data_IF_576536376083
#
_entry.id   IF_576536376083
#
_cell.length_a   1.000
_cell.length_b   1.000
_cell.length_c   1.000
_cell.angle_alpha   90.00
_cell.angle_beta   90.00
_cell.angle_gamma   90.00
#
_symmetry.space_group_name_H-M   'P 1'
#
loop_
_entity.id
_entity.type
_entity.pdbx_description
1 polymer ?
#
# COMPACT_ATOMS: atom_id res chain seq x y z
N UNK A 1 15.75 -15.82 -23.72
CA UNK A 1 14.67 -15.35 -23.16
C UNK A 1 13.89 -16.59 -22.26
N UNK A 2 13.28 -17.14 -21.06
CA UNK A 2 12.53 -17.88 -21.04
C UNK A 2 10.99 -17.54 -20.99
N UNK A 3 9.81 -18.31 -21.56
CA UNK A 3 9.04 -18.22 -21.30
C UNK A 3 8.54 -17.42 -19.65
N UNK A 4 8.55 -17.96 -18.76
CA UNK A 4 8.66 -17.57 -17.30
C UNK A 4 9.11 -16.33 -17.22
N UNK A 5 10.30 -16.03 -17.86
CA UNK A 5 10.90 -14.59 -17.90
C UNK A 5 9.98 -13.51 -18.11
N UNK A 6 9.11 -13.90 -19.40
CA UNK A 6 8.27 -12.88 -19.87
C UNK A 6 7.04 -12.74 -19.77
N UNK A 7 6.46 -13.97 -19.33
CA UNK A 7 5.11 -13.52 -18.15
C UNK A 7 5.33 -13.24 -16.95
N UNK A 8 6.52 -13.18 -16.36
CA UNK A 8 6.77 -11.82 -14.82
C UNK A 8 6.83 -10.73 -15.46
N UNK A 9 7.35 -10.24 -16.26
CA UNK A 9 7.96 -9.15 -16.87
C UNK A 9 6.35 -8.64 -17.22
N UNK A 10 5.34 -9.33 -18.20
CA UNK A 10 3.56 -8.92 -18.67
C UNK A 10 3.07 -8.48 -17.47
N UNK A 11 2.83 -9.43 -16.29
CA UNK A 11 2.44 -9.34 -14.89
C UNK A 11 3.22 -7.92 -14.11
N UNK A 12 4.36 -7.88 -14.25
CA UNK A 12 4.87 -7.02 -13.39
C UNK A 12 4.73 -5.40 -14.36
N UNK A 13 4.08 -5.46 -15.65
CA UNK A 13 3.34 -4.11 -16.34
C UNK A 13 2.20 -4.06 -16.01
N UNK A 14 1.58 -4.99 -16.25
CA UNK A 14 0.09 -4.56 -15.37
C UNK A 14 -0.07 -3.89 -14.21
N UNK A 15 0.30 -5.19 -13.06
CA UNK A 15 0.48 -4.27 -11.87
C UNK A 15 1.35 -3.20 -12.10
N UNK A 16 1.96 -2.67 -12.60
CA UNK A 16 2.65 -1.13 -12.28
C UNK A 16 1.31 -0.29 -12.85
N UNK A 17 0.98 -0.79 -14.26
CA UNK A 17 -0.21 0.01 -14.51
C UNK A 17 -1.68 0.40 -13.59
N UNK A 18 -1.70 -0.67 -12.70
CA UNK A 18 -3.07 -0.94 -12.12
C UNK A 18 -2.64 -0.08 -10.75
N UNK A 19 -1.59 -0.36 -9.98
CA UNK A 19 -1.04 1.16 -9.29
C UNK A 19 -0.81 2.58 -9.41
N UNK A 20 -0.46 2.45 -10.34
CA UNK A 20 -0.37 4.10 -11.12
C UNK A 20 -1.73 4.22 -11.07
N UNK A 21 -3.21 3.82 -11.89
CA UNK A 21 -4.42 4.39 -11.88
C UNK A 21 -4.84 4.26 -10.60
N UNK A 22 -5.02 3.58 -9.62
CA UNK A 22 -5.60 3.21 -7.94
C UNK A 22 -5.42 5.27 -7.77
N UNK A 23 -6.76 5.38 -7.18
CA UNK A 23 -6.76 6.54 -6.08
C UNK A 23 -5.78 6.60 -5.25
N UNK A 24 -5.19 7.39 -4.94
CA UNK A 24 -3.78 7.42 -3.69
C UNK A 24 -4.63 8.70 -3.10
N UNK A 25 -4.96 8.07 -1.93
CA UNK A 25 -5.31 8.48 -0.55
C UNK A 25 -4.17 9.92 -0.07
N UNK A 26 -4.63 10.79 0.66
CA UNK A 26 -3.62 11.71 1.19
C UNK A 26 -4.20 12.67 2.26
N UNK A 27 -3.67 12.22 3.80
CA UNK A 27 -2.63 11.31 4.04
C UNK A 27 -2.92 10.28 3.38
N UNK A 28 -2.17 9.10 3.50
CA UNK A 28 -2.07 7.80 2.97
C UNK A 28 -3.11 6.78 3.82
N UNK A 29 -3.97 6.19 3.77
CA UNK A 29 -4.83 5.12 4.35
C UNK A 29 -5.06 3.77 4.04
N UNK A 30 -4.74 2.93 4.33
CA UNK A 30 -4.98 2.09 3.64
C UNK A 30 -7.17 1.77 3.61
N UNK A 31 -7.03 1.70 4.64
CA UNK A 31 -8.82 1.65 5.29
C UNK A 31 -9.32 2.56 4.06
N UNK A 32 -8.56 3.86 3.70
CA UNK A 32 -9.35 4.99 2.61
C UNK A 32 -9.22 4.34 1.68
N UNK A 33 -8.17 4.03 0.95
CA UNK A 33 -7.66 3.01 -0.33
C UNK A 33 -8.88 2.36 -0.58
N UNK A 34 -9.33 1.37 0.62
CA UNK A 34 -10.25 0.56 0.20
C UNK A 34 -11.44 0.84 -0.16
N UNK A 35 -11.83 1.98 0.50
CA UNK A 35 -13.60 3.07 0.39
C UNK A 35 -13.24 3.17 -0.78
N UNK A 36 -11.92 4.10 -1.46
CA UNK A 36 -12.39 4.42 -2.55
C UNK A 36 -12.00 3.45 -3.78
N UNK A 37 -11.62 2.33 -3.89
CA UNK A 37 -11.59 1.00 -4.55
C UNK A 37 -12.83 0.42 -4.51
N UNK A 38 -14.08 0.88 -3.47
CA UNK A 38 -15.48 0.28 -3.22
C UNK A 38 -16.10 0.90 -3.83
N UNK A 39 -16.06 2.30 -3.63
CA UNK A 39 -16.71 3.52 -4.43
C UNK A 39 -16.48 3.09 -6.46
N UNK A 40 -15.51 3.17 -6.40
CA UNK A 40 -15.29 2.81 -7.97
C UNK A 40 -15.71 1.49 -8.53
N UNK A 41 -15.81 0.51 -7.63
CA UNK A 41 -16.31 -0.90 -8.41
C UNK A 41 -17.95 -0.64 -8.29
N UNK A 42 -18.47 0.09 -7.01
CA UNK A 42 -19.67 -0.06 -6.93
C UNK A 42 -20.10 -1.19 -6.01
N UNK A 43 -19.18 -1.84 -5.48
CA UNK A 43 -19.62 -2.85 -4.69
C UNK A 43 -18.35 -2.64 -2.86
N UNK A 44 -18.94 -2.81 -2.09
CA UNK A 44 -18.99 -2.31 -0.75
C UNK A 44 -17.63 -3.20 -0.11
N UNK A 45 -16.26 -2.51 0.46
CA UNK A 45 -15.16 -3.35 0.85
C UNK A 45 -15.18 -3.33 2.16
N UNK A 46 -15.54 -4.32 3.45
CA UNK A 46 -15.34 -4.71 4.83
C UNK A 46 -13.83 -4.82 5.25
N UNK A 47 -13.45 -4.02 5.89
CA UNK A 47 -12.24 -4.61 6.86
C UNK A 47 -12.96 -5.41 8.22
N UNK A 48 -12.22 -6.51 8.48
CA UNK A 48 -12.79 -7.52 9.62
C UNK A 48 -11.31 -7.72 10.38
N UNK A 49 -11.31 -7.91 11.17
CA UNK A 49 -9.83 -8.51 12.21
C UNK A 49 -10.38 -10.25 12.24
N UNK A 50 -9.67 -10.66 12.14
CA UNK A 50 -9.73 -12.29 12.46
C UNK A 50 -9.20 -12.50 13.96
N UNK A 51 -9.83 -13.38 14.64
CA UNK A 51 -10.06 -13.77 15.69
C UNK A 51 -8.28 -13.96 16.17
N UNK A 52 -7.82 -13.76 17.12
CA UNK A 52 -6.87 -14.00 17.64
C UNK A 52 -5.96 -15.05 17.73
N UNK A 53 -6.19 -16.20 17.72
CA UNK A 53 -5.89 -17.78 17.49
C UNK A 53 -5.63 -18.12 16.25
N UNK A 54 -6.72 -17.32 14.96
CA UNK A 54 -6.48 -17.77 13.77
C UNK A 54 -4.62 -17.96 13.13
N UNK A 55 -4.58 -18.51 12.25
CA UNK A 55 -2.80 -18.82 12.12
C UNK A 55 -2.93 -17.61 10.79
N UNK A 56 -3.78 -17.63 9.92
CA UNK A 56 -3.81 -16.75 8.97
C UNK A 56 -3.90 -15.19 9.06
N UNK A 57 -2.87 -14.81 8.48
CA UNK A 57 -2.61 -13.48 8.22
C UNK A 57 -3.73 -12.57 7.76
N UNK A 58 -4.28 -12.77 6.94
CA UNK A 58 -5.34 -12.37 6.09
C UNK A 58 -6.49 -13.50 5.17
N UNK A 59 -7.58 -12.70 4.71
CA UNK A 59 -8.08 -13.45 3.66
C UNK A 59 -9.38 -12.31 2.98
N UNK A 60 -10.03 -12.84 2.26
CA UNK A 60 -10.76 -12.00 1.09
C UNK A 60 -12.12 -13.20 1.07
N UNK A 61 -13.31 -12.78 1.42
CA UNK A 61 -14.98 -13.74 1.27
C UNK A 61 -15.12 -12.64 0.16
N UNK A 62 -15.27 -12.88 -0.61
CA UNK A 62 -16.47 -11.88 -1.61
C UNK A 62 -18.12 -12.58 -1.39
N UNK A 63 -19.08 -11.96 -1.09
CA UNK A 63 -20.41 -12.04 -0.65
C UNK A 63 -21.05 -11.88 -1.70
N UNK A 64 -22.40 -11.52 -2.38
CA UNK A 64 -23.06 -11.40 -3.44
C UNK A 64 -23.29 -9.76 -3.41
N UNK A 65 -22.97 -9.14 -2.04
CA UNK A 65 -23.26 -7.78 -2.50
C UNK A 65 -21.95 -6.98 -1.72
N UNK A 66 -20.85 -7.72 -1.22
CA UNK A 66 -19.88 -6.85 -0.18
C UNK A 66 -18.93 -7.58 -0.40
N UNK A 67 -17.53 -7.22 -0.03
CA UNK A 67 -16.27 -7.85 -0.24
C UNK A 67 -15.77 -8.17 1.33
N UNK A 68 -15.53 -8.82 1.76
CA UNK A 68 -14.86 -9.11 3.22
C UNK A 68 -13.54 -9.32 3.34
N UNK A 69 -12.76 -8.19 3.61
CA UNK A 69 -11.21 -8.43 4.11
C UNK A 69 -10.74 -8.22 5.55
N UNK A 70 -10.29 -9.91 5.63
CA UNK A 70 -10.12 -10.18 6.77
C UNK A 70 -8.39 -9.60 7.25
N UNK A 71 -7.88 -9.40 8.39
CA UNK A 71 -6.89 -8.91 8.79
C UNK A 71 -6.37 -9.39 9.85
N UNK A 72 -5.01 -9.91 10.11
CA UNK A 72 -4.61 -10.32 11.42
C UNK A 72 -4.37 -9.01 12.68
N UNK A 73 -4.97 -8.95 13.60
CA UNK A 73 -4.77 -7.53 14.42
C UNK A 73 -3.55 -7.75 15.52
N UNK A 74 -2.82 -8.78 15.90
CA UNK A 74 -1.85 -9.08 16.65
C UNK A 74 -0.43 -8.59 15.58
N UNK A 75 -0.72 -7.65 14.64
CA UNK A 75 0.62 -7.59 13.53
C UNK A 75 1.11 -5.99 13.66
N UNK A 76 1.62 -5.46 13.56
CA UNK A 76 2.52 -4.05 13.66
C UNK A 76 1.51 -3.23 12.23
N UNK A 77 1.09 -1.76 12.74
CA UNK A 77 0.17 -1.50 11.73
C UNK A 77 0.65 -1.19 10.06
N UNK A 78 2.02 -1.27 10.18
CA UNK A 78 2.70 -1.26 8.81
C UNK A 78 2.20 -2.74 8.05
N UNK A 79 2.20 -4.05 9.18
CA UNK A 79 2.23 -5.15 8.53
C UNK A 79 0.90 -5.42 8.27
N UNK A 80 -0.19 -5.22 9.02
CA UNK A 80 -1.74 -4.79 8.87
C UNK A 80 -1.92 -4.12 7.41
N UNK A 81 -0.93 -3.18 7.25
CA UNK A 81 -1.81 -2.39 6.21
C UNK A 81 -1.37 -3.11 4.81
N UNK A 82 -0.31 -3.60 4.91
CA UNK A 82 0.33 -4.86 3.67
C UNK A 82 -0.54 -6.29 3.66
N UNK A 83 -0.88 -6.95 4.79
CA UNK A 83 -1.81 -7.97 4.64
C UNK A 83 -3.12 -7.31 3.59
N UNK A 84 -4.19 -6.38 4.25
CA UNK A 84 -5.05 -5.87 3.94
C UNK A 84 -4.57 -5.17 2.27
N UNK A 85 -3.54 -4.41 2.18
CA UNK A 85 -3.34 -4.38 0.36
C UNK A 85 -3.21 -5.75 -0.51
N UNK A 86 -2.43 -7.04 0.42
CA UNK A 86 -2.59 -8.00 -0.58
C UNK A 86 -3.87 -8.38 -0.51
N UNK A 87 -4.91 -8.46 0.28
CA UNK A 87 -6.16 -9.08 -0.02
C UNK A 87 -7.00 -8.27 -0.93
N UNK A 88 -7.11 -6.73 -1.02
CA UNK A 88 -7.34 -5.78 -1.43
C UNK A 88 -6.98 -5.79 -3.44
N UNK A 89 -5.58 -6.41 -3.32
CA UNK A 89 -4.74 -6.80 -4.56
C UNK A 89 -5.96 -8.36 -5.61
N UNK A 90 -6.16 -9.29 -4.47
CA UNK A 90 -7.03 -10.32 -4.59
C UNK A 90 -8.26 -9.71 -5.42
N UNK A 91 -8.79 -8.76 -4.83
CA UNK A 91 -10.02 -7.75 -4.95
C UNK A 91 -10.46 -7.41 -6.40
N UNK A 92 -8.90 -6.38 -6.30
CA UNK A 92 -9.01 -5.77 -7.80
C UNK A 92 -8.28 -6.48 -9.07
N UNK A 93 -7.43 -7.33 -8.99
CA UNK A 93 -6.74 -8.50 -9.79
C UNK A 93 -8.81 -9.62 -10.30
N UNK A 94 -9.03 -9.28 -9.53
CA UNK A 94 -10.39 -10.47 -9.65
C UNK A 94 -9.72 -12.18 -9.09
N UNK A 95 -9.40 -12.28 -8.57
CA UNK A 95 -8.65 -13.66 -8.21
C UNK A 95 -9.69 -14.78 -7.50
N UNK A 96 -10.88 -14.97 -8.03
CA UNK A 96 -11.95 -15.66 -7.30
C UNK A 96 -11.63 -17.43 -7.19
N UNK A 97 -11.27 -17.35 -5.42
CA UNK A 97 -10.93 -18.70 -4.96
C UNK A 97 -11.70 -19.76 -5.42
N UNK A 98 -11.11 -20.13 -6.56
CA UNK A 98 -11.71 -21.37 -6.79
C UNK A 98 -11.92 -22.12 -6.08
N UNK A 99 -12.85 -22.83 -5.20
CA UNK A 99 -13.26 -23.54 -3.48
C UNK A 99 -11.75 -24.55 -3.17
N UNK A 100 -11.01 -24.28 -3.26
CA UNK A 100 -9.50 -24.63 -2.77
C UNK A 100 -8.98 -23.84 -1.52
N UNK A 101 -9.43 -24.70 -0.53
CA UNK A 101 -9.49 -24.25 1.39
C UNK A 101 -7.83 -24.15 1.28
N UNK A 102 -6.98 -25.07 0.56
CA UNK A 102 -5.27 -25.27 1.00
C UNK A 102 -4.96 -23.48 0.04
N UNK A 103 -5.26 -22.99 -1.12
CA UNK A 103 -5.08 -21.61 -1.53
C UNK A 103 -4.99 -20.74 -0.72
N UNK A 104 -6.03 -20.68 0.89
CA UNK A 104 -5.52 -19.47 1.83
C UNK A 104 -4.36 -19.54 2.58
N UNK A 105 -2.93 -20.13 2.48
CA UNK A 105 -2.01 -20.07 3.20
C UNK A 105 -1.09 -19.03 2.77
N UNK A 106 -1.95 -17.69 2.80
CA UNK A 106 -0.53 -16.22 2.36
C UNK A 106 0.51 -15.96 2.95
N UNK A 107 1.68 -16.60 3.32
CA UNK A 107 2.47 -15.78 4.03
C UNK A 107 3.11 -14.64 3.68
N UNK A 108 3.20 -13.56 4.08
CA UNK A 108 4.21 -12.29 3.80
C UNK A 108 5.16 -11.91 4.99
N UNK A 109 5.77 -10.90 4.52
CA UNK A 109 7.63 -11.46 5.42
C UNK A 109 7.63 -9.65 5.73
N UNK A 110 8.17 -9.86 6.88
CA UNK A 110 8.82 -8.32 7.64
C UNK A 110 9.98 -7.72 6.74
N UNK A 111 9.58 -6.56 6.70
CA UNK A 111 10.66 -5.32 6.07
C UNK A 111 10.66 -5.40 4.21
N UNK A 112 9.62 -4.36 3.88
CA UNK A 112 9.80 -4.36 2.52
C UNK A 112 11.44 -3.49 1.56
N UNK A 113 12.30 -4.57 0.97
CA UNK A 113 13.05 -4.00 0.24
C UNK A 113 12.23 -4.46 -1.11
N UNK A 114 11.97 -3.48 -2.13
CA UNK A 114 11.75 -3.83 -3.23
C UNK A 114 12.70 -5.06 -4.08
N UNK A 115 14.15 -4.97 -3.89
CA UNK A 115 14.88 -5.85 -4.35
C UNK A 115 14.47 -7.33 -3.69
N UNK A 116 14.31 -7.31 -2.61
CA UNK A 116 14.08 -8.55 -1.49
C UNK A 116 12.78 -9.22 -1.70
N UNK A 117 11.80 -8.62 -1.85
CA UNK A 117 10.22 -8.61 -2.82
C UNK A 117 10.29 -9.51 -4.25
N UNK A 118 11.40 -9.14 -4.97
CA UNK A 118 11.42 -9.37 -6.24
C UNK A 118 12.52 -10.79 -6.06
N UNK A 119 13.01 -11.07 -5.16
CA UNK A 119 13.66 -11.98 -4.99
C UNK A 119 13.19 -13.08 -4.22
N UNK A 120 12.15 -12.69 -3.00
CA UNK A 120 11.58 -13.70 -2.52
C UNK A 120 10.20 -14.32 -3.34
N UNK A 121 9.34 -13.26 -4.70
CA UNK A 121 8.64 -13.61 -5.31
C UNK A 121 9.62 -14.39 -7.06
N UNK A 122 10.58 -14.62 -6.78
CA UNK A 122 10.90 -15.81 -7.86
C UNK A 122 11.60 -16.84 -7.48
N UNK A 123 11.24 -16.78 -5.82
CA UNK A 123 11.94 -18.43 -5.03
C UNK A 123 10.43 -18.92 -4.99
N UNK A 124 9.07 -18.40 -4.86
CA UNK A 124 7.99 -18.55 -4.89
C UNK A 124 7.37 -18.96 -6.01
N UNK A 125 8.16 -19.40 -7.09
CA UNK A 125 7.52 -20.42 -8.45
C UNK A 125 6.30 -21.60 -7.69
N UNK A 126 5.85 -21.51 -6.39
CA UNK A 126 5.56 -22.90 -5.96
C UNK A 126 4.02 -22.57 -5.24
N UNK A 127 4.11 -20.69 -5.20
CA UNK A 127 2.72 -20.02 -4.94
C UNK A 127 2.13 -19.87 -6.51
N UNK A 128 0.62 -20.26 -6.47
CA UNK A 128 -0.14 -19.52 -7.79
C UNK A 128 0.18 -18.25 -8.39
N UNK A 129 0.25 -18.29 -9.83
CA UNK A 129 0.19 -16.77 -10.33
C UNK A 129 -0.55 -15.63 -9.96
N UNK A 130 -1.75 -15.80 -9.12
CA UNK A 130 -2.55 -15.16 -8.41
C UNK A 130 -2.09 -14.45 -7.23
N UNK A 131 -0.88 -15.64 -6.20
CA UNK A 131 -0.32 -14.46 -5.55
C UNK A 131 0.71 -13.99 -5.89
N UNK A 132 1.38 -14.23 -6.92
CA UNK A 132 2.69 -13.57 -7.28
C UNK A 132 2.18 -11.99 -7.68
N UNK A 133 1.07 -12.11 -8.13
CA UNK A 133 0.46 -10.73 -9.00
C UNK A 133 -0.40 -9.73 -7.76
N UNK A 134 -1.03 -10.95 -6.72
CA UNK A 134 -1.39 -9.96 -5.68
C UNK A 134 -0.40 -9.33 -4.50
N UNK A 135 0.69 -9.49 -4.30
CA UNK A 135 1.86 -9.59 -3.19
C UNK A 135 2.74 -8.14 -4.41
N UNK A 136 2.89 -8.81 -5.81
CA UNK A 136 3.47 -7.42 -6.69
C UNK A 136 2.80 -6.29 -6.70
N UNK A 137 1.45 -6.42 -6.48
CA UNK A 137 0.66 -5.47 -6.50
C UNK A 137 0.51 -4.65 -5.64
N UNK A 138 0.17 -5.34 -3.95
CA UNK A 138 0.54 -4.68 -2.85
C UNK A 138 1.06 -4.15 -2.74
N UNK A 139 2.67 -4.63 -3.31
CA UNK A 139 3.96 -3.84 -3.39
C UNK A 139 4.05 -2.46 -3.90
N UNK A 140 3.72 -2.79 -4.65
CA UNK A 140 3.78 -1.49 -6.01
C UNK A 140 2.55 -0.27 -5.19
N UNK A 141 1.88 -0.63 -4.62
CA UNK A 141 0.79 0.63 -3.99
C UNK A 141 1.24 0.99 -3.08
N UNK A 142 1.63 0.13 -1.92
CA UNK A 142 2.69 0.62 -0.67
C UNK A 142 4.16 1.51 -1.22
N UNK A 143 5.08 0.95 -2.11
CA UNK A 143 6.23 1.96 -2.47
C UNK A 143 5.15 3.60 -3.32
N UNK A 144 4.23 3.41 -3.98
CA UNK A 144 3.69 4.39 -4.65
C UNK A 144 3.20 5.53 -3.18
N UNK A 145 2.56 5.03 -2.08
CA UNK A 145 1.40 5.73 -0.81
C UNK A 145 3.01 6.19 -0.30
N UNK A 146 4.36 5.46 -0.34
CA UNK A 146 5.48 5.80 0.46
C UNK A 146 6.02 7.27 -0.07
N UNK A 147 6.65 6.65 -1.78
CA UNK A 147 6.63 7.89 -2.22
C UNK A 147 6.13 9.29 -2.17
N UNK A 148 4.72 9.29 -2.25
CA UNK A 148 3.84 10.27 -2.54
C UNK A 148 3.61 11.12 -0.59
N UNK A 149 3.70 10.31 -0.06
CA UNK A 149 3.59 10.73 1.58
C UNK A 149 4.72 11.86 1.82
N UNK A 150 6.23 11.31 1.19
CA UNK A 150 7.66 12.30 1.50
C UNK A 150 6.96 13.28 1.21
N UNK A 151 7.61 14.71 2.16
CA UNK A 151 7.38 15.98 1.91
C UNK A 151 8.02 16.28 0.00
N UNK A 152 7.61 17.09 -0.11
CA UNK A 152 8.00 17.80 -1.58
C UNK A 152 9.13 18.72 -0.94
N UNK A 153 10.25 18.25 -1.89
CA UNK A 153 11.54 18.91 -1.61
C UNK A 153 11.47 20.66 -1.75
N UNK A 154 9.87 21.14 -2.29
CA UNK A 154 9.39 22.65 -2.54
C UNK A 154 8.48 23.20 -1.26
N UNK A 155 8.27 22.04 -0.54
CA UNK A 155 6.85 22.34 0.32
C UNK A 155 8.31 22.53 1.80
N UNK A 156 9.23 21.70 2.09
CA UNK A 156 10.59 21.75 3.11
C UNK A 156 11.15 23.30 2.98
N UNK A 157 11.45 23.97 1.08
CA UNK A 157 11.91 25.03 1.03
C UNK A 157 11.11 26.19 1.39
N UNK A 158 9.64 26.09 1.43
CA UNK A 158 8.33 26.83 1.90
C UNK A 158 8.53 26.89 3.63
N UNK A 159 8.37 26.05 4.04
CA UNK A 159 8.59 25.62 5.53
C UNK A 159 10.14 26.68 6.03
N UNK A 160 10.78 26.05 5.25
CA UNK A 160 12.43 27.02 5.70
C UNK A 160 12.45 28.70 5.07
N UNK A 161 11.75 28.89 4.10
CA UNK A 161 11.68 30.37 3.96
C UNK A 161 10.67 31.42 4.61
N UNK A 162 9.56 30.09 4.70
CA UNK A 162 8.36 31.15 6.48
C UNK A 162 8.85 31.35 7.45
N UNK A 163 10.23 30.38 8.15
CA UNK A 163 10.80 30.08 9.16
C UNK A 163 11.62 31.51 9.01
N UNK A 164 12.58 31.33 8.22
CA UNK A 164 13.72 32.63 7.74
C UNK A 164 12.74 33.91 7.86
N UNK A 165 11.61 34.14 6.83
CA UNK A 165 11.35 35.17 7.09
C UNK A 165 10.31 35.91 8.61
N UNK A 166 9.50 34.87 9.56
CA UNK A 166 9.51 35.09 10.70
C UNK A 166 10.57 35.48 11.66
N UNK A 167 11.85 35.23 11.67
CA UNK A 167 13.41 35.64 12.26
C UNK A 167 13.42 36.72 11.68
N UNK A 168 13.62 36.79 10.33
CA UNK A 168 14.40 38.39 10.18
C UNK A 168 13.55 39.57 10.59
N UNK A 169 12.01 39.21 10.71
CA UNK A 169 11.13 40.16 11.12
C UNK A 169 11.01 40.61 12.79
N UNK A 170 11.52 39.37 13.27
CA UNK A 170 11.75 39.86 14.54
C UNK A 170 13.60 40.52 14.74
N UNK A 171 14.22 40.55 14.31
CA UNK A 171 15.77 41.00 14.32
C UNK A 171 15.77 42.47 13.66
N UNK A 172 14.74 43.29 12.63
CA UNK A 172 14.45 44.22 12.75
C UNK A 172 13.83 45.54 12.92
N UNK A 173 13.45 45.64 14.65
CA UNK A 173 12.74 46.40 15.23
C UNK A 173 13.57 47.03 16.42
N UNK A 174 15.36 47.27 16.36
CA UNK A 174 15.69 47.74 17.49
C UNK A 174 16.85 48.70 16.89
N UNK A 175 16.56 49.49 16.13
CA UNK A 175 17.42 50.85 15.56
C UNK A 175 16.54 51.84 15.62
N UNK A 176 16.80 52.99 16.43
CA UNK A 176 15.70 54.02 16.42
C UNK A 176 15.72 55.08 17.76
N UNK A 177 16.68 54.86 18.55
CA UNK A 177 17.11 56.66 19.65
C UNK A 177 18.12 56.98 20.02
N UNK A 178 18.55 57.41 19.31
CA UNK A 178 20.01 58.39 19.29
C UNK A 178 19.14 59.89 20.46
N UNK A 179 19.97 60.68 21.19
CA UNK A 179 19.89 62.11 21.12
C UNK A 179 19.58 62.20 22.68
N UNK A 180 20.64 62.98 23.50
CA UNK A 180 20.29 63.72 24.92
C UNK A 180 21.49 63.48 25.83
#
# INVERSE_FOLDING_TARGET
MTPAGKKFRLMRRRCAEIARRLPMPRPYRVRTLCDLVAAERGRPIRLLELPGDDEMLGAWLATEATDLIFYKPDTTPPHQDHIILHELSHVICGHYPEADPKAQRHVLFPSLNPALVRRVLRRSIYGSEEEQEAELLASLIWQRACRESRPRASDVRRVDAALTGTVDALHGGVSGLARG
#
